data_IF_177177670301
#
_entry.id   IF_177177670301
#
_cell.length_a   1.000
_cell.length_b   1.000
_cell.length_c   1.000
_cell.angle_alpha   90.00
_cell.angle_beta   90.00
_cell.angle_gamma   90.00
#
_symmetry.space_group_name_H-M   'P 1'
#
loop_
_entity.id
_entity.type
_entity.pdbx_description
1 polymer ?
#
# COMPACT_ATOMS: atom_id res chain seq x y z
N UNK A 1 -30.02 18.39 -2.51
CA UNK A 1 -30.74 16.95 -1.92
C UNK A 1 -31.98 16.88 -2.03
N UNK A 2 -32.21 17.06 -0.57
CA UNK A 2 -33.91 17.45 -0.27
C UNK A 2 -34.41 17.70 -1.75
N UNK A 3 -34.06 18.52 -2.46
CA UNK A 3 -35.27 19.17 -3.54
C UNK A 3 -34.90 18.35 -4.96
N UNK A 4 -34.48 17.21 -4.53
CA UNK A 4 -33.94 16.64 -5.63
C UNK A 4 -34.88 15.09 -5.52
N UNK A 5 -35.18 15.10 -4.32
CA UNK A 5 -35.82 13.70 -3.50
C UNK A 5 -37.35 14.20 -3.85
N UNK A 6 -37.66 15.49 -3.71
CA UNK A 6 -39.15 15.99 -3.55
C UNK A 6 -39.77 15.98 -4.88
N UNK A 7 -38.93 16.06 -6.00
CA UNK A 7 -38.94 15.93 -7.77
C UNK A 7 -39.15 14.73 -8.02
N UNK A 8 -39.29 13.70 -7.18
CA UNK A 8 -39.25 12.33 -8.01
C UNK A 8 -40.85 12.04 -7.92
N UNK A 9 -41.23 11.88 -9.27
CA UNK A 9 -42.82 11.61 -9.42
C UNK A 9 -43.12 10.35 -8.46
N UNK A 10 -44.37 9.97 -8.54
CA UNK A 10 -45.11 8.54 -8.07
C UNK A 10 -44.66 7.49 -8.35
N UNK A 11 -44.48 7.53 -9.77
CA UNK A 11 -43.92 6.16 -10.32
C UNK A 11 -42.25 5.76 -10.17
N UNK A 12 -41.42 6.49 -9.59
CA UNK A 12 -40.05 6.25 -9.56
C UNK A 12 -39.12 7.42 -10.26
N UNK A 13 -39.71 8.07 -11.67
CA UNK A 13 -39.00 8.56 -12.57
C UNK A 13 -38.87 10.06 -12.25
N UNK A 14 -37.95 10.58 -12.90
CA UNK A 14 -37.83 12.32 -13.04
C UNK A 14 -38.49 12.54 -14.01
N UNK A 15 -38.50 14.17 -14.59
CA UNK A 15 -38.95 14.72 -15.88
C UNK A 15 -37.68 14.91 -16.62
N UNK A 16 -37.59 15.31 -17.80
CA UNK A 16 -36.34 15.31 -18.46
C UNK A 16 -35.80 16.76 -18.18
N UNK A 17 -36.96 17.92 -18.05
CA UNK A 17 -36.25 19.26 -17.76
C UNK A 17 -35.81 19.48 -16.34
N UNK A 18 -36.63 18.52 -15.36
CA UNK A 18 -35.54 18.83 -13.86
C UNK A 18 -34.49 17.60 -13.98
N UNK A 19 -34.63 16.60 -14.55
CA UNK A 19 -32.78 16.17 -14.50
C UNK A 19 -31.64 16.61 -15.14
N UNK A 20 -31.75 17.65 -16.24
CA UNK A 20 -30.93 18.47 -16.74
C UNK A 20 -30.19 19.40 -15.92
N UNK A 21 -31.20 20.25 -15.19
CA UNK A 21 -31.12 21.25 -14.12
C UNK A 21 -30.72 20.73 -13.05
N UNK A 22 -31.15 19.50 -12.24
CA UNK A 22 -30.12 19.08 -11.48
C UNK A 22 -29.02 18.44 -11.21
N UNK A 23 -28.77 18.17 -12.48
CA UNK A 23 -27.74 17.30 -12.80
C UNK A 23 -26.19 18.43 -12.86
N UNK A 24 -27.07 19.80 -13.64
CA UNK A 24 -26.07 20.55 -13.82
C UNK A 24 -25.57 20.92 -15.02
N UNK A 25 -26.39 20.06 -16.30
CA UNK A 25 -26.02 20.04 -17.68
C UNK A 25 -26.96 20.40 -18.37
N UNK A 26 -26.60 20.85 -19.61
CA UNK A 26 -27.53 21.40 -21.09
C UNK A 26 -28.09 20.11 -21.48
N UNK A 27 -29.40 20.08 -21.84
CA UNK A 27 -30.89 19.10 -22.29
C UNK A 27 -29.99 18.80 -23.48
N UNK A 28 -29.87 19.61 -24.25
CA UNK A 28 -28.83 18.88 -25.91
C UNK A 28 -27.82 17.46 -25.05
N UNK A 29 -26.54 18.38 -23.75
CA UNK A 29 -25.98 17.15 -23.48
C UNK A 29 -26.02 15.94 -23.37
N UNK A 30 -27.75 16.05 -22.36
CA UNK A 30 -28.10 15.16 -21.88
C UNK A 30 -28.88 13.88 -22.46
N UNK A 31 -29.07 14.39 -23.79
CA UNK A 31 -29.95 14.07 -25.20
C UNK A 31 -28.67 13.64 -25.86
N UNK A 32 -28.03 13.92 -26.15
CA UNK A 32 -26.11 13.32 -27.28
C UNK A 32 -26.08 12.17 -26.38
N UNK A 33 -26.12 11.79 -24.83
CA UNK A 33 -25.79 11.05 -24.39
C UNK A 33 -26.15 9.26 -24.18
N UNK A 34 -27.17 9.16 -24.88
CA UNK A 34 -28.60 8.31 -24.62
C UNK A 34 -27.69 7.33 -26.37
N UNK A 35 -27.54 6.06 -25.79
CA UNK A 35 -26.90 5.21 -26.49
C UNK A 35 -28.10 4.81 -28.29
N UNK A 36 -28.11 5.91 -29.08
CA UNK A 36 -29.19 5.79 -29.44
C UNK A 36 -28.84 4.53 -30.73
N UNK A 37 -27.76 4.08 -31.23
CA UNK A 37 -26.82 3.09 -31.51
C UNK A 37 -27.30 2.06 -31.66
N UNK A 38 -27.73 1.68 -30.24
CA UNK A 38 -28.56 0.17 -29.87
C UNK A 38 -30.02 0.33 -29.61
N UNK A 39 -30.51 1.15 -30.02
CA UNK A 39 -32.38 1.08 -29.80
C UNK A 39 -32.87 1.57 -31.23
N UNK A 40 -33.82 1.07 -31.36
CA UNK A 40 -34.74 0.84 -32.49
C UNK A 40 -35.38 2.68 -32.64
N UNK A 41 -36.09 3.21 -31.33
CA UNK A 41 -36.40 4.58 -31.83
C UNK A 41 -35.84 4.94 -30.08
N UNK A 42 -35.74 6.36 -29.90
CA UNK A 42 -35.71 6.95 -29.12
C UNK A 42 -36.76 8.11 -28.85
N UNK A 43 -38.02 7.55 -28.43
CA UNK A 43 -39.12 8.24 -27.86
C UNK A 43 -38.94 9.01 -26.48
N UNK A 44 -39.74 9.97 -26.24
CA UNK A 44 -40.11 10.65 -24.93
C UNK A 44 -39.77 9.53 -23.51
N UNK A 45 -40.10 8.35 -23.61
CA UNK A 45 -40.39 7.77 -22.66
C UNK A 45 -38.87 6.69 -22.31
N UNK A 46 -38.28 7.11 -23.76
CA UNK A 46 -36.94 6.64 -23.49
C UNK A 46 -35.71 7.30 -22.79
N UNK A 47 -36.53 8.41 -23.30
CA UNK A 47 -35.77 10.10 -22.62
C UNK A 47 -36.32 10.04 -20.75
N UNK A 48 -37.31 9.29 -20.69
CA UNK A 48 -37.44 10.08 -19.42
C UNK A 48 -36.72 8.62 -18.19
N UNK A 49 -36.46 6.75 -19.59
CA UNK A 49 -35.92 6.08 -18.78
C UNK A 49 -34.26 6.70 -18.14
N UNK A 50 -33.66 7.29 -19.26
CA UNK A 50 -32.16 7.87 -18.96
C UNK A 50 -32.14 9.38 -17.63
N UNK A 51 -32.87 9.98 -18.13
CA UNK A 51 -33.00 11.15 -17.12
C UNK A 51 -33.27 10.68 -15.57
N UNK A 52 -33.97 9.76 -15.54
CA UNK A 52 -34.33 8.67 -14.09
C UNK A 52 -33.12 7.85 -13.74
N UNK A 53 -32.11 7.63 -14.70
CA UNK A 53 -30.83 7.13 -14.42
C UNK A 53 -29.65 7.61 -13.89
N UNK A 54 -29.76 8.92 -14.52
CA UNK A 54 -28.78 9.63 -14.31
C UNK A 54 -29.12 10.47 -13.07
N UNK A 55 -30.25 10.79 -13.04
CA UNK A 55 -30.61 11.66 -11.52
C UNK A 55 -30.06 10.71 -10.58
N UNK A 56 -30.50 9.35 -10.33
CA UNK A 56 -29.86 8.33 -9.38
C UNK A 56 -28.99 8.09 -9.41
N UNK A 57 -28.01 7.95 -10.63
CA UNK A 57 -26.70 7.80 -10.47
C UNK A 57 -25.71 9.20 -9.98
N UNK A 58 -26.34 10.14 -10.45
CA UNK A 58 -25.98 11.59 -9.70
C UNK A 58 -26.15 11.50 -8.34
N UNK A 59 -27.29 11.54 -7.37
CA UNK A 59 -27.38 11.14 -6.73
C UNK A 59 -26.38 9.98 -5.53
N UNK A 60 -26.42 9.12 -6.18
CA UNK A 60 -25.22 7.91 -5.63
C UNK A 60 -24.08 8.16 -5.79
N UNK A 61 -23.25 9.00 -6.67
CA UNK A 61 -21.60 9.60 -7.40
C UNK A 61 -21.78 10.49 -5.95
N UNK A 62 -22.82 11.75 -6.17
CA UNK A 62 -22.10 13.09 -5.30
C UNK A 62 -22.71 13.16 -3.90
N UNK A 63 -23.30 12.16 -3.26
CA UNK A 63 -23.53 11.88 -1.82
C UNK A 63 -23.45 10.78 -1.54
N UNK A 64 -22.16 10.01 -1.22
CA UNK A 64 -22.19 8.57 -0.80
C UNK A 64 -22.56 8.50 0.75
N UNK A 65 -22.21 9.69 1.39
CA UNK A 65 -22.16 9.90 2.95
C UNK A 65 -23.50 10.01 3.00
N UNK A 66 -24.14 10.05 2.54
CA UNK A 66 -25.59 10.48 3.02
C UNK A 66 -26.48 9.20 2.23
N UNK A 67 -26.04 8.30 2.26
CA UNK A 67 -27.04 7.11 1.55
C UNK A 67 -28.64 6.99 2.42
N UNK A 68 -28.46 7.41 3.67
CA UNK A 68 -29.68 6.93 4.10
C UNK A 68 -30.73 7.63 3.95
N UNK A 69 -30.71 8.95 3.19
CA UNK A 69 -31.50 10.10 2.50
C UNK A 69 -31.96 9.87 1.47
N UNK A 70 -30.95 8.95 0.52
CA UNK A 70 -31.71 8.54 -1.26
C UNK A 70 -31.89 7.09 -1.40
N UNK A 71 -31.30 6.32 -0.59
CA UNK A 71 -30.96 4.72 -0.88
C UNK A 71 -32.87 4.37 -1.31
N UNK A 72 -33.76 4.82 -0.65
CA UNK A 72 -35.55 4.30 -0.84
C UNK A 72 -35.39 4.97 -1.95
N UNK A 73 -35.43 6.11 -2.59
CA UNK A 73 -35.47 6.83 -3.72
C UNK A 73 -34.63 6.41 -5.25
N UNK A 74 -33.50 6.22 -5.01
CA UNK A 74 -32.69 5.26 -5.46
C UNK A 74 -33.69 3.70 -6.17
N UNK A 75 -33.56 3.15 -4.98
CA UNK A 75 -34.29 2.22 -5.02
C UNK A 75 -35.47 1.44 -6.10
N UNK A 76 -36.38 3.10 -5.76
CA UNK A 76 -37.51 3.16 -6.39
C UNK A 76 -37.28 3.61 -7.78
N UNK A 77 -36.41 4.11 -8.46
CA UNK A 77 -36.07 4.59 -9.71
C UNK A 77 -35.43 3.71 -10.43
N UNK A 78 -34.45 2.36 -9.80
CA UNK A 78 -33.78 1.16 -10.10
C UNK A 78 -35.42 0.36 -11.06
N UNK A 79 -36.32 0.25 -9.72
CA UNK A 79 -37.36 -0.53 -10.31
C UNK A 79 -37.91 -0.12 -11.08
N UNK A 80 -38.59 1.64 -11.52
CA UNK A 80 -38.93 2.17 -12.76
C UNK A 80 -38.32 1.69 -14.09
N UNK A 81 -36.67 2.14 -14.01
CA UNK A 81 -35.89 2.11 -15.09
C UNK A 81 -36.45 0.18 -15.81
N UNK A 82 -36.14 -0.63 -14.83
CA UNK A 82 -36.34 -2.00 -14.81
C UNK A 82 -37.35 -2.69 -15.43
N UNK A 83 -38.76 -1.46 -15.22
CA UNK A 83 -39.84 -2.28 -15.81
C UNK A 83 -39.92 -1.96 -16.90
N UNK A 84 -39.54 -0.36 -16.72
CA UNK A 84 -40.00 0.64 -18.58
C UNK A 84 -39.13 0.18 -19.49
N UNK A 85 -37.53 -0.52 -18.91
CA UNK A 85 -36.92 -1.30 -19.83
C UNK A 85 -36.97 -2.36 -20.87
N UNK A 86 -37.97 -3.34 -20.04
CA UNK A 86 -38.67 -4.54 -20.82
C UNK A 86 -39.84 -4.53 -21.38
N UNK A 87 -41.02 -3.20 -20.86
CA UNK A 87 -41.98 -2.60 -21.94
C UNK A 87 -41.61 -2.29 -23.22
N UNK A 88 -40.64 -1.04 -22.98
CA UNK A 88 -40.84 0.21 -23.70
C UNK A 88 -39.49 -0.14 -24.41
N UNK A 89 -38.35 -0.07 -24.13
CA UNK A 89 -36.92 -0.55 -24.92
C UNK A 89 -37.19 -1.74 -26.24
N UNK A 90 -36.87 -1.06 -27.31
CA UNK A 90 -36.49 -1.94 -28.42
C UNK A 90 -35.53 -1.93 -29.01
N UNK A 91 -34.46 -2.65 -28.67
CA UNK A 91 -33.16 -2.93 -29.05
C UNK A 91 -32.98 -3.44 -30.28
N UNK A 92 -31.98 -2.90 -31.27
CA UNK A 92 -31.70 -3.32 -32.51
C UNK A 92 -31.05 -4.42 -32.06
N UNK A 93 -30.34 -5.03 -31.44
CA UNK A 93 -30.01 -6.49 -31.46
C UNK A 93 -30.69 -7.41 -30.09
N UNK A 94 -31.13 -8.34 -30.27
CA UNK A 94 -31.83 -8.82 -29.16
C UNK A 94 -31.09 -9.30 -28.23
N UNK A 95 -29.54 -9.74 -28.23
CA UNK A 95 -29.02 -10.11 -27.43
C UNK A 95 -28.22 -9.00 -26.60
N UNK A 96 -28.15 -8.04 -27.35
CA UNK A 96 -27.61 -6.66 -26.66
C UNK A 96 -28.21 -6.36 -25.18
N UNK A 97 -27.37 -5.76 -24.45
CA UNK A 97 -28.47 -5.45 -22.70
C UNK A 97 -27.82 -4.37 -23.01
N UNK A 98 -28.53 -3.71 -21.76
CA UNK A 98 -28.28 -1.92 -21.80
C UNK A 98 -28.49 -1.54 -20.46
N UNK A 99 -27.47 -1.46 -19.96
CA UNK A 99 -27.43 -0.24 -18.41
C UNK A 99 -27.53 0.54 -18.38
N UNK A 100 -28.07 1.02 -18.22
CA UNK A 100 -28.67 2.57 -17.72
C UNK A 100 -28.16 2.97 -16.79
N UNK A 101 -27.68 2.38 -15.50
CA UNK A 101 -27.47 3.31 -14.49
C UNK A 101 -26.16 2.59 -15.05
N UNK A 102 -25.44 1.86 -15.38
CA UNK A 102 -23.82 2.21 -15.14
C UNK A 102 -23.47 2.85 -16.44
N UNK A 103 -24.35 2.86 -17.60
CA UNK A 103 -24.02 4.28 -18.76
C UNK A 103 -24.11 5.61 -17.96
N UNK A 104 -25.22 6.01 -17.07
CA UNK A 104 -25.38 7.21 -16.56
C UNK A 104 -24.68 7.57 -15.44
N UNK A 105 -23.65 6.61 -15.21
CA UNK A 105 -23.14 6.95 -13.94
C UNK A 105 -21.41 7.27 -15.22
N UNK A 106 -21.67 6.81 -15.70
CA UNK A 106 -20.43 6.88 -16.93
C UNK A 106 -20.43 8.26 -17.60
N UNK A 107 -21.68 8.86 -17.70
CA UNK A 107 -22.35 10.51 -18.55
C UNK A 107 -21.42 11.32 -17.60
N UNK A 108 -21.58 11.15 -16.28
CA UNK A 108 -21.48 11.94 -14.98
C UNK A 108 -19.74 11.90 -14.68
N UNK A 109 -19.26 10.81 -14.96
CA UNK A 109 -17.84 11.12 -14.26
C UNK A 109 -16.87 11.21 -15.52
N UNK A 110 -17.47 10.92 -16.85
CA UNK A 110 -16.26 11.16 -18.11
C UNK A 110 -16.24 12.11 -19.26
N UNK A 111 -18.44 12.56 -18.88
CA UNK A 111 -18.49 13.79 -19.88
C UNK A 111 -18.85 12.94 -21.10
N UNK A 112 -20.09 13.77 -21.92
CA UNK A 112 -21.00 13.12 -23.49
C UNK A 112 -19.89 12.64 -24.05
N UNK A 113 -18.55 14.00 -24.65
CA UNK A 113 -18.01 13.47 -25.57
C UNK A 113 -17.03 12.29 -25.76
N UNK A 114 -16.54 11.49 -24.58
CA UNK A 114 -16.00 10.32 -24.72
C UNK A 114 -17.18 9.05 -24.39
N UNK A 115 -18.36 9.75 -23.82
CA UNK A 115 -18.94 8.20 -24.33
C UNK A 115 -19.84 8.23 -25.55
N UNK A 116 -19.90 9.05 -26.72
CA UNK A 116 -19.89 8.57 -28.04
C UNK A 116 -18.97 7.60 -28.74
N UNK A 117 -17.89 7.40 -28.33
CA UNK A 117 -17.18 6.61 -28.67
C UNK A 117 -16.42 4.91 -28.21
N UNK A 118 -16.91 4.69 -26.87
CA UNK A 118 -17.39 3.61 -26.39
C UNK A 118 -18.55 2.64 -26.94
N UNK A 119 -17.16 1.39 -27.81
CA UNK A 119 -17.98 0.56 -28.41
C UNK A 119 -17.64 -0.73 -27.58
N UNK A 120 -18.66 -1.47 -27.04
CA UNK A 120 -18.95 -2.42 -26.28
C UNK A 120 -20.25 -2.91 -25.66
N UNK A 121 -20.64 -1.21 -25.13
CA UNK A 121 -21.29 -1.59 -23.81
C UNK A 121 -21.19 -1.60 -22.47
N UNK A 122 -21.99 -2.50 -21.21
CA UNK A 122 -21.92 -2.11 -20.09
C UNK A 122 -20.64 -2.54 -20.30
N UNK A 123 -19.73 -3.69 -20.23
CA UNK A 123 -17.95 -3.92 -20.04
C UNK A 123 -17.27 -3.26 -20.22
N UNK A 124 -17.39 -2.31 -21.41
CA UNK A 124 -16.82 -1.45 -21.64
C UNK A 124 -16.96 0.36 -21.29
N UNK A 125 -18.05 0.34 -21.27
CA UNK A 125 -18.26 2.01 -20.07
C UNK A 125 -17.62 1.23 -18.45
N UNK A 126 -17.70 -0.08 -17.46
CA UNK A 126 -16.71 0.04 -16.34
C UNK A 126 -15.42 -0.02 -16.64
N UNK A 127 -14.81 -0.43 -18.04
CA UNK A 127 -13.53 -0.96 -18.11
C UNK A 127 -12.92 0.88 -18.46
N UNK A 128 -13.59 1.84 -18.83
CA UNK A 128 -13.22 2.99 -19.27
C UNK A 128 -13.94 3.90 -17.96
N UNK A 129 -14.33 3.53 -17.14
CA UNK A 129 -15.12 4.29 -15.97
C UNK A 129 -13.76 4.00 -15.12
N UNK A 130 -13.90 2.91 -14.75
CA UNK A 130 -12.24 1.98 -14.01
C UNK A 130 -10.86 3.06 -13.98
N UNK A 131 -10.77 2.99 -15.46
CA UNK A 131 -9.77 3.76 -16.26
C UNK A 131 -9.83 5.59 -16.05
N UNK A 132 -11.16 5.82 -16.27
CA UNK A 132 -11.28 7.50 -15.92
C UNK A 132 -11.30 7.64 -14.91
N UNK A 133 -11.79 7.11 -13.19
CA UNK A 133 -11.61 7.12 -11.79
C UNK A 133 -10.27 6.53 -11.36
N UNK A 134 -9.32 5.76 -11.97
CA UNK A 134 -8.41 5.76 -11.63
C UNK A 134 -7.33 6.54 -12.39
N UNK A 135 -7.66 7.33 -13.61
CA UNK A 135 -6.64 8.30 -14.16
C UNK A 135 -6.80 9.76 -13.35
N UNK A 136 -7.93 9.69 -12.20
CA UNK A 136 -7.61 10.91 -11.56
C UNK A 136 -7.10 11.14 -10.18
N UNK A 137 -6.60 10.03 -9.66
CA UNK A 137 -6.05 9.87 -8.38
C UNK A 137 -4.53 9.94 -8.44
N UNK A 138 -3.83 10.93 -8.45
CA UNK A 138 -2.28 10.45 -8.79
C UNK A 138 -1.72 10.61 -7.23
N UNK A 139 -1.00 9.32 -7.18
CA UNK A 139 -0.16 9.10 -5.78
C UNK A 139 1.20 9.42 -5.58
N UNK A 140 1.74 9.57 -4.54
CA UNK A 140 3.15 10.07 -4.44
C UNK A 140 3.94 9.23 -3.67
N UNK A 141 4.90 8.30 -4.29
CA UNK A 141 5.59 7.25 -4.15
C UNK A 141 7.01 7.92 -3.33
N UNK A 142 7.30 7.49 -2.60
CA UNK A 142 8.47 8.00 -1.61
C UNK A 142 9.33 7.27 -1.54
N UNK A 143 10.92 7.13 -1.45
CA UNK A 143 11.48 5.93 -1.29
C UNK A 143 12.78 7.23 -0.43
N UNK A 144 13.03 6.31 0.40
CA UNK A 144 13.87 6.54 1.35
C UNK A 144 15.04 5.94 1.51
N UNK A 145 16.45 7.12 1.33
CA UNK A 145 18.08 6.48 1.50
C UNK A 145 18.62 7.59 3.03
N UNK A 146 17.88 6.72 4.27
CA UNK A 146 18.40 7.46 5.08
C UNK A 146 19.83 7.21 5.77
N UNK A 147 20.34 8.37 6.25
CA UNK A 147 21.55 7.95 7.21
C UNK A 147 21.45 7.97 8.67
N UNK A 148 21.42 6.95 8.71
CA UNK A 148 21.50 6.62 10.09
C UNK A 148 23.23 6.35 11.06
N UNK A 149 23.10 6.75 12.17
CA UNK A 149 24.16 6.68 13.12
C UNK A 149 23.53 5.88 14.74
N UNK A 150 24.95 5.39 14.99
CA UNK A 150 24.63 5.17 16.48
C UNK A 150 23.68 5.56 17.80
N UNK A 151 24.28 6.90 17.91
CA UNK A 151 23.39 7.99 18.03
C UNK A 151 21.82 7.53 18.27
N UNK A 152 21.55 7.81 16.69
CA UNK A 152 19.93 7.60 16.17
C UNK A 152 19.30 6.48 17.29
N UNK A 153 20.00 5.38 17.72
CA UNK A 153 19.16 4.02 18.55
C UNK A 153 19.49 4.45 20.02
N UNK A 154 19.85 5.47 20.45
CA UNK A 154 19.88 5.53 21.72
C UNK A 154 18.24 5.77 22.79
N UNK A 155 17.87 5.77 22.09
CA UNK A 155 16.36 6.05 22.48
C UNK A 155 15.13 6.16 21.32
N UNK A 156 13.94 5.48 21.58
CA UNK A 156 13.12 5.57 21.05
C UNK A 156 12.59 6.94 20.11
N UNK A 157 12.46 8.18 21.39
CA UNK A 157 12.16 9.47 20.98
C UNK A 157 13.80 10.24 20.03
N UNK A 158 14.41 9.49 20.12
CA UNK A 158 16.01 10.00 18.35
C UNK A 158 15.62 9.07 17.23
N UNK A 159 15.49 8.00 17.49
CA UNK A 159 14.76 7.15 16.79
C UNK A 159 13.84 7.71 15.41
N UNK A 160 12.49 8.50 16.50
CA UNK A 160 11.50 8.72 15.64
C UNK A 160 12.04 9.97 15.31
N UNK A 161 12.72 11.09 15.65
CA UNK A 161 13.19 12.40 15.26
C UNK A 161 13.85 12.33 13.67
N UNK A 162 14.90 10.70 14.19
CA UNK A 162 15.55 11.26 12.60
C UNK A 162 15.18 10.88 11.30
N UNK A 163 14.04 9.61 11.87
CA UNK A 163 12.81 9.54 10.61
C UNK A 163 12.12 10.55 10.14
N UNK A 164 10.98 11.02 11.21
CA UNK A 164 10.33 12.47 11.03
C UNK A 164 11.01 13.08 10.10
N UNK A 165 12.00 13.79 10.51
CA UNK A 165 13.24 14.73 9.65
C UNK A 165 12.96 14.40 8.31
N UNK A 166 13.50 12.99 8.24
CA UNK A 166 13.31 12.87 6.28
C UNK A 166 12.10 12.80 5.94
N UNK A 167 10.87 12.34 6.73
CA UNK A 167 9.50 12.95 6.19
C UNK A 167 9.03 14.04 6.07
N UNK A 168 9.51 14.75 6.77
CA UNK A 168 9.29 16.14 6.77
C UNK A 168 10.21 17.34 5.47
N UNK A 169 11.07 16.47 4.84
CA UNK A 169 12.25 17.16 3.58
C UNK A 169 10.97 16.50 2.46
N UNK A 170 10.11 15.23 2.37
CA UNK A 170 9.32 15.06 1.16
C UNK A 170 8.03 15.80 1.29
N UNK A 171 7.53 16.26 2.73
CA UNK A 171 6.30 17.22 3.04
C UNK A 171 6.52 18.36 2.03
N UNK A 172 7.85 19.19 2.09
CA UNK A 172 8.03 20.35 2.23
C UNK A 172 8.54 20.64 0.55
N UNK A 173 8.91 19.44 -0.36
CA UNK A 173 9.05 18.99 -1.09
C UNK A 173 7.70 19.00 -2.78
N UNK A 174 6.87 18.64 -1.85
CA UNK A 174 5.75 18.03 -2.16
C UNK A 174 5.02 19.21 -2.38
N UNK A 175 4.68 20.00 -1.50
CA UNK A 175 3.92 21.26 -1.53
C UNK A 175 4.55 22.63 -2.18
N UNK A 176 6.10 22.35 -2.18
CA UNK A 176 6.45 22.88 -3.32
C UNK A 176 5.96 23.11 -4.99
N UNK A 177 5.87 21.55 -4.91
CA UNK A 177 4.83 21.13 -6.47
C UNK A 177 3.99 21.57 -6.51
N UNK A 178 2.83 21.55 -5.48
CA UNK A 178 1.75 21.35 -5.52
C UNK A 178 0.59 22.64 -4.74
N UNK A 179 1.13 23.91 -4.87
CA UNK A 179 0.95 25.09 -4.71
C UNK A 179 -0.52 25.51 -5.18
N UNK A 180 -1.18 24.80 -6.22
CA UNK A 180 -2.58 25.09 -6.88
C UNK A 180 -3.77 23.84 -6.56
N UNK A 181 -3.55 22.97 -5.63
CA UNK A 181 -4.61 21.64 -5.10
C UNK A 181 -5.34 22.29 -3.88
N UNK A 182 -6.57 22.08 -4.14
CA UNK A 182 -7.74 22.71 -2.77
C UNK A 182 -7.55 21.00 -1.62
N UNK A 183 -7.38 21.47 -0.43
CA UNK A 183 -7.16 20.46 0.29
C UNK A 183 -7.92 18.61 0.74
N UNK A 184 -9.25 19.03 -0.18
CA UNK A 184 -9.89 17.53 -0.55
C UNK A 184 -9.21 16.75 -1.47
N UNK A 185 -7.81 16.64 -1.80
CA UNK A 185 -7.49 16.03 -3.20
C UNK A 185 -6.32 15.62 -2.85
N UNK A 186 -6.07 15.34 -1.65
CA UNK A 186 -4.71 15.10 -1.04
C UNK A 186 -4.19 13.70 -1.89
N UNK A 187 -3.31 13.64 -2.42
CA UNK A 187 -2.67 12.72 -2.81
C UNK A 187 -2.40 11.47 -2.21
N UNK A 188 -2.67 10.18 -2.31
CA UNK A 188 -1.97 9.41 -1.12
C UNK A 188 -0.95 9.61 -1.23
N UNK A 189 0.10 8.98 -0.06
CA UNK A 189 1.36 9.21 -0.42
C UNK A 189 1.81 7.27 0.51
N UNK A 190 2.93 6.93 -0.45
CA UNK A 190 3.07 5.60 0.08
C UNK A 190 5.49 5.80 0.15
N UNK A 191 5.32 5.38 1.26
CA UNK A 191 6.87 5.47 1.59
C UNK A 191 7.24 4.51 2.06
N UNK A 192 9.21 4.41 1.33
CA UNK A 192 9.70 2.70 1.68
C UNK A 192 11.08 3.11 2.52
N UNK A 193 10.87 2.41 3.33
CA UNK A 193 12.40 2.73 4.41
C UNK A 193 13.45 1.16 4.09
N UNK A 194 14.56 1.17 4.24
CA UNK A 194 15.40 0.17 3.64
C UNK A 194 15.33 -1.01 5.11
N UNK A 195 15.89 -1.87 4.24
CA UNK A 195 15.96 -3.80 5.73
C UNK A 195 16.95 -3.05 6.50
N UNK A 196 16.63 -4.25 7.73
CA UNK A 196 17.06 -4.52 8.89
C UNK A 196 17.70 -3.31 9.60
N UNK A 197 18.39 -2.26 9.23
CA UNK A 197 18.99 -1.40 9.75
C UNK A 197 17.51 -0.36 11.02
N UNK A 198 17.06 0.03 10.25
CA UNK A 198 15.45 0.57 10.90
C UNK A 198 14.73 0.44 12.09
N UNK A 199 14.74 -1.29 11.96
CA UNK A 199 14.66 -2.27 12.93
C UNK A 199 15.46 -2.75 14.37
N UNK A 200 16.48 -3.39 13.27
CA UNK A 200 17.28 -4.15 14.15
C UNK A 200 17.99 -4.08 15.18
N UNK A 201 18.87 -2.44 15.37
CA UNK A 201 19.45 -1.71 16.49
C UNK A 201 19.04 -1.47 17.39
N UNK A 202 17.54 -1.22 17.25
CA UNK A 202 17.12 -1.17 18.86
C UNK A 202 16.64 -1.94 19.71
N UNK A 203 17.54 -2.89 19.74
CA UNK A 203 18.24 -4.08 20.41
C UNK A 203 19.51 -3.60 21.52
N UNK A 204 19.69 -2.26 21.00
CA UNK A 204 20.61 -1.58 21.46
C UNK A 204 20.41 -0.41 22.35
N UNK A 205 19.04 0.14 22.13
CA UNK A 205 18.09 1.10 22.84
C UNK A 205 18.23 0.73 24.26
N UNK A 206 18.30 2.14 24.77
CA UNK A 206 18.77 2.16 26.39
C UNK A 206 19.45 1.52 26.74
N UNK A 207 19.94 1.14 26.03
CA UNK A 207 21.58 0.50 26.65
C UNK A 207 22.60 0.90 26.97
N UNK A 208 23.42 1.92 26.23
CA UNK A 208 24.33 2.05 25.86
C UNK A 208 24.85 3.35 26.33
N UNK A 209 26.08 3.30 27.07
CA UNK A 209 26.47 4.91 27.85
C UNK A 209 26.48 5.99 25.97
N UNK A 210 26.05 7.28 26.88
CA UNK A 210 26.22 8.30 25.72
C UNK A 210 27.05 8.72 25.21
N UNK A 211 28.52 7.90 25.80
CA UNK A 211 29.68 8.56 25.33
C UNK A 211 30.07 6.90 25.03
N UNK A 212 29.53 5.84 24.63
CA UNK A 212 29.70 4.78 24.09
C UNK A 212 30.91 4.27 23.18
N UNK A 213 32.10 4.05 22.86
CA UNK A 213 33.09 3.76 21.81
C UNK A 213 33.32 2.84 21.26
N UNK A 214 32.91 1.95 20.28
CA UNK A 214 32.87 0.39 19.96
C UNK A 214 32.31 -0.09 18.81
N UNK A 215 32.30 -1.62 18.80
CA UNK A 215 31.91 -1.77 17.42
C UNK A 215 30.94 -2.38 17.86
N UNK A 216 29.93 -2.88 16.72
CA UNK A 216 28.45 -3.77 17.48
C UNK A 216 28.53 -4.63 18.21
N UNK A 217 30.00 -5.59 18.34
CA UNK A 217 30.03 -6.82 19.35
C UNK A 217 30.31 -5.91 20.66
N UNK A 218 31.21 -5.18 20.96
CA UNK A 218 31.30 -4.31 22.26
C UNK A 218 29.76 -3.65 22.57
N UNK A 219 29.05 -3.55 21.72
CA UNK A 219 27.73 -2.96 22.30
C UNK A 219 26.86 -3.88 22.80
N UNK A 220 26.55 -5.31 22.06
CA UNK A 220 25.95 -6.46 22.06
C UNK A 220 26.25 -6.83 23.81
N UNK A 221 27.86 -7.04 23.70
CA UNK A 221 28.21 -7.38 25.42
C UNK A 221 27.86 -6.52 26.38
N UNK A 222 27.72 -5.32 25.97
CA UNK A 222 27.10 -4.41 27.32
C UNK A 222 25.67 -4.94 27.63
N UNK A 223 24.83 -5.00 26.11
CA UNK A 223 23.23 -5.60 26.11
C UNK A 223 23.37 -6.88 27.02
N UNK A 224 24.00 -7.99 27.06
CA UNK A 224 24.27 -8.87 27.49
C UNK A 224 24.71 -8.68 28.87
N UNK A 225 25.77 -8.14 28.95
CA UNK A 225 26.08 -7.97 30.89
C UNK A 225 25.06 -7.13 31.33
N UNK A 226 24.08 -6.21 31.00
CA UNK A 226 23.17 -5.75 31.82
C UNK A 226 21.72 -6.21 32.50
N UNK A 227 21.59 -7.81 31.04
CA UNK A 227 20.75 -8.48 31.63
C UNK A 227 20.79 -10.23 31.20
N UNK A 228 22.39 -10.38 31.70
CA UNK A 228 23.00 -11.22 32.14
C UNK A 228 22.23 -12.39 32.68
N UNK A 229 21.34 -12.75 33.33
CA UNK A 229 20.52 -13.86 34.09
C UNK A 229 19.08 -14.50 33.23
N UNK A 230 18.38 -13.13 32.05
CA UNK A 230 17.81 -13.22 31.48
C UNK A 230 18.25 -13.84 30.12
N UNK A 231 19.63 -13.85 29.97
CA UNK A 231 20.33 -14.14 28.32
C UNK A 231 20.42 -15.38 28.91
N UNK A 232 21.12 -15.65 30.00
CA UNK A 232 21.45 -17.02 30.40
C UNK A 232 20.33 -18.11 30.30
N UNK A 233 18.84 -17.95 30.72
CA UNK A 233 17.96 -18.31 30.83
C UNK A 233 17.31 -18.47 29.21
N UNK A 234 17.50 -17.57 28.34
CA UNK A 234 17.27 -17.45 26.97
C UNK A 234 17.88 -18.47 25.91
N UNK A 235 20.04 -18.44 26.58
CA UNK A 235 20.52 -19.18 26.05
C UNK A 235 20.30 -20.65 26.12
N UNK A 236 20.32 -21.30 27.41
CA UNK A 236 19.95 -22.47 27.78
C UNK A 236 18.42 -22.88 26.92
N UNK A 237 17.73 -22.20 26.63
CA UNK A 237 16.54 -22.49 26.00
C UNK A 237 16.45 -22.80 24.76
N UNK A 238 17.41 -21.78 24.17
CA UNK A 238 17.67 -22.15 22.38
C UNK A 238 18.50 -23.44 22.93
N UNK A 239 19.36 -23.63 23.51
CA UNK A 239 20.18 -24.88 23.11
C UNK A 239 19.64 -26.13 23.60
N UNK A 240 18.45 -26.11 24.10
CA UNK A 240 17.17 -27.05 24.42
C UNK A 240 16.20 -27.34 23.20
N UNK A 241 15.90 -26.26 22.79
CA UNK A 241 14.89 -26.03 21.88
C UNK A 241 15.41 -26.82 20.25
N UNK A 242 17.00 -26.28 19.74
CA UNK A 242 17.16 -26.06 18.47
C UNK A 242 18.12 -27.50 18.86
N UNK A 243 17.72 -28.46 19.51
CA UNK A 243 19.07 -29.49 20.00
C UNK A 243 20.62 -29.69 19.79
N UNK A 244 20.86 -28.07 19.62
CA UNK A 244 22.68 -27.60 19.23
C UNK A 244 23.25 -27.76 17.72
N UNK A 245 21.86 -28.04 17.12
CA UNK A 245 21.93 -27.62 15.45
C UNK A 245 22.62 -26.85 15.08
N UNK A 246 23.32 -25.42 15.53
CA UNK A 246 24.04 -24.17 14.83
C UNK A 246 25.00 -23.89 16.01
N UNK A 247 25.80 -23.17 15.76
CA UNK A 247 27.19 -23.02 16.45
C UNK A 247 26.85 -21.80 17.79
N UNK A 248 27.46 -22.13 18.46
CA UNK A 248 27.76 -21.34 19.70
C UNK A 248 27.17 -19.65 19.71
N UNK A 249 27.95 -19.18 18.24
CA UNK A 249 27.45 -17.32 18.10
C UNK A 249 25.92 -17.58 17.82
N UNK A 250 25.93 -18.59 16.53
CA UNK A 250 24.05 -18.15 16.63
C UNK A 250 23.36 -18.24 17.74
N UNK A 251 23.17 -18.97 18.83
CA UNK A 251 22.79 -19.53 20.00
C UNK A 251 22.36 -18.22 20.66
N UNK A 252 23.93 -17.32 20.86
CA UNK A 252 24.45 -16.18 21.55
C UNK A 252 23.40 -15.12 20.20
N UNK A 253 23.48 -15.27 19.11
CA UNK A 253 22.91 -13.74 18.72
C UNK A 253 20.90 -13.96 18.72
N UNK A 254 20.67 -15.14 18.55
CA UNK A 254 19.71 -15.79 19.15
C UNK A 254 18.58 -15.16 20.40
N UNK A 255 19.41 -15.66 21.53
CA UNK A 255 19.25 -15.41 22.63
C UNK A 255 19.36 -13.86 22.98
N UNK A 256 20.14 -12.70 22.33
CA UNK A 256 19.77 -11.70 22.59
C UNK A 256 18.64 -11.44 21.92
N UNK A 257 18.60 -11.22 20.52
CA UNK A 257 17.39 -10.57 20.29
C UNK A 257 16.30 -11.28 20.43
N UNK A 258 15.94 -12.57 20.92
CA UNK A 258 14.68 -12.95 21.89
C UNK A 258 14.45 -12.21 22.93
N UNK A 259 15.36 -11.68 23.81
CA UNK A 259 15.49 -10.99 25.16
C UNK A 259 14.71 -9.54 24.76
N UNK A 260 15.05 -9.23 23.82
CA UNK A 260 14.73 -8.02 23.34
C UNK A 260 13.38 -7.43 22.47
N UNK A 261 13.03 -8.71 22.26
CA UNK A 261 12.51 -8.75 20.89
C UNK A 261 10.67 -7.99 21.27
N UNK A 262 10.43 -7.96 22.48
CA UNK A 262 9.21 -7.49 22.92
C UNK A 262 9.33 -6.10 22.67
N UNK A 263 10.25 -5.63 23.28
CA UNK A 263 10.70 -4.10 23.21
C UNK A 263 10.86 -3.33 22.10
N UNK A 264 11.79 -3.82 21.20
CA UNK A 264 12.11 -3.66 19.64
C UNK A 264 11.05 -3.87 19.13
N UNK A 265 10.05 -5.03 18.84
CA UNK A 265 8.56 -4.44 18.50
C UNK A 265 7.78 -3.76 18.67
N UNK A 266 7.63 -3.30 19.93
CA UNK A 266 6.82 -2.25 20.36
C UNK A 266 7.06 -1.19 20.08
N UNK A 267 8.15 -0.35 19.91
CA UNK A 267 8.96 0.41 19.59
C UNK A 267 8.84 0.68 18.31
N UNK A 268 9.51 -0.61 17.28
CA UNK A 268 8.95 -0.59 15.87
C UNK A 268 7.94 -0.10 15.06
N UNK A 269 6.74 -0.96 16.30
CA UNK A 269 5.49 -0.68 15.42
C UNK A 269 5.03 1.17 16.50
N UNK A 270 5.10 1.23 17.11
CA UNK A 270 4.60 2.62 17.94
C UNK A 270 5.38 3.88 16.61
N UNK A 271 6.84 3.91 16.63
CA UNK A 271 7.35 5.14 15.72
C UNK A 271 6.80 4.81 14.44
N UNK A 272 6.47 3.85 13.90
CA UNK A 272 6.18 3.55 12.37
C UNK A 272 4.56 3.68 12.11
N UNK A 273 3.23 3.59 13.56
CA UNK A 273 2.27 3.61 13.64
C UNK A 273 2.26 5.18 13.99
N UNK A 274 3.01 6.30 14.69
CA UNK A 274 2.68 7.49 15.01
C UNK A 274 3.17 7.94 13.45
N UNK A 275 4.40 7.62 12.89
CA UNK A 275 4.28 8.50 11.68
C UNK A 275 3.78 8.77 10.83
N UNK A 276 2.84 7.07 10.39
CA UNK A 276 1.96 6.60 9.80
C UNK A 276 0.65 8.38 9.60
N UNK A 277 0.23 7.70 10.71
CA UNK A 277 -0.92 9.16 11.20
C UNK A 277 -0.08 10.42 10.72
N UNK A 278 1.08 11.07 11.56
CA UNK A 278 1.16 11.94 11.76
C UNK A 278 1.78 12.61 9.83
N UNK A 279 1.83 11.91 9.17
CA UNK A 279 1.98 12.04 7.51
C UNK A 279 0.78 11.63 6.60
N UNK A 280 -0.05 11.03 7.11
CA UNK A 280 -1.22 10.55 6.70
C UNK A 280 -0.61 9.67 5.48
N UNK A 281 0.43 9.00 5.37
CA UNK A 281 1.05 8.15 4.70
C UNK A 281 0.78 6.58 4.96
N UNK A 282 1.01 5.40 3.94
CA UNK A 282 1.43 4.68 3.93
C UNK A 282 2.50 4.32 3.86
N UNK A 283 3.05 3.40 5.11
CA UNK A 283 4.38 3.27 5.07
C UNK A 283 4.47 1.78 4.80
N UNK A 284 5.82 1.45 4.40
CA UNK A 284 6.60 0.25 3.95
C UNK A 284 7.68 0.33 5.39
N UNK A 285 7.66 -0.59 6.23
CA UNK A 285 8.44 0.51 7.82
C UNK A 285 10.12 -0.13 7.68
N UNK A 286 10.43 -1.04 6.04
CA UNK A 286 11.86 -1.90 6.06
C UNK A 286 11.80 -2.93 6.48
N UNK A 287 13.00 -2.99 7.26
CA UNK A 287 12.92 -4.11 8.40
C UNK A 287 13.33 -4.80 9.68
N UNK A 288 13.28 -5.33 10.45
CA UNK A 288 13.38 -5.49 11.53
C UNK A 288 13.41 -7.14 11.72
N UNK A 289 15.00 -7.53 12.47
CA UNK A 289 15.08 -8.91 12.73
C UNK A 289 14.51 -9.44 14.28
N UNK A 290 13.40 -10.42 14.02
CA UNK A 290 12.73 -10.72 15.04
C UNK A 290 12.20 -12.30 15.17
N UNK A 291 11.46 -12.57 16.20
CA UNK A 291 10.85 -13.77 16.30
C UNK A 291 9.77 -14.05 15.63
N UNK A 292 9.36 -15.55 14.86
CA UNK A 292 7.78 -15.10 14.22
C UNK A 292 6.56 -14.34 14.80
N UNK A 293 6.23 -13.16 14.82
CA UNK A 293 5.32 -12.90 14.53
C UNK A 293 4.11 -13.11 14.77
N UNK A 294 2.81 -13.44 15.16
CA UNK A 294 1.89 -14.06 15.07
C UNK A 294 0.67 -13.13 15.31
N UNK A 295 -0.24 -12.96 14.60
CA UNK A 295 -1.27 -11.77 14.60
C UNK A 295 -2.27 -12.25 14.59
N UNK A 296 -3.21 -11.98 15.55
CA UNK A 296 -4.83 -12.64 16.27
C UNK A 296 -5.62 -11.58 16.26
N UNK A 297 -6.72 -12.09 15.07
CA UNK A 297 -7.98 -11.18 14.88
C UNK A 297 -8.53 -11.40 16.39
N UNK A 298 -9.07 -10.80 17.71
CA UNK A 298 -9.80 -10.96 18.65
C UNK A 298 -11.43 -10.52 18.05
N UNK A 299 -12.33 -11.38 17.90
CA UNK A 299 -13.88 -10.64 17.47
C UNK A 299 -13.97 -10.40 19.16
N UNK A 300 -14.91 -9.48 19.77
CA UNK A 300 -15.00 -9.10 21.19
C UNK A 300 -16.25 -9.54 21.60
N UNK A 301 -15.82 -10.79 21.89
CA UNK A 301 -17.15 -11.88 22.75
C UNK A 301 -17.56 -10.46 24.05
N UNK A 302 -18.50 -9.96 23.91
CA UNK A 302 -19.08 -8.86 24.21
C UNK A 302 -19.94 -8.51 24.13
N UNK A 303 -20.16 -8.26 22.87
CA UNK A 303 -21.74 -7.91 22.11
C UNK A 303 -22.47 -8.66 21.78
N UNK A 304 -24.04 -9.09 22.55
CA UNK A 304 -24.60 -9.68 22.33
C UNK A 304 -25.07 -9.54 21.19
N UNK A 305 -25.56 -10.72 20.25
CA UNK A 305 -26.21 -10.97 19.41
C UNK A 305 -27.38 -10.04 19.21
N UNK A 306 -26.97 -8.89 18.28
CA UNK A 306 -28.01 -8.05 17.52
C UNK A 306 -27.63 -6.73 16.48
N UNK A 307 -27.09 -7.22 15.80
CA UNK A 307 -26.35 -5.93 15.25
C UNK A 307 -26.43 -6.67 13.65
N UNK A 308 -27.54 -6.40 12.41
CA UNK A 308 -27.71 -6.79 11.42
C UNK A 308 -27.25 -5.42 11.00
N UNK A 309 -26.24 -4.62 10.34
CA UNK A 309 -25.81 -3.44 9.60
C UNK A 309 -23.75 -3.85 9.61
N UNK A 310 -23.43 -3.41 8.29
CA UNK A 310 -22.06 -3.90 7.58
C UNK A 310 -21.15 -2.80 8.77
N UNK A 311 -20.81 -2.86 10.30
CA UNK A 311 -20.16 -2.05 10.66
C UNK A 311 -18.89 -2.93 10.26
N UNK A 312 -17.22 -2.42 10.06
CA UNK A 312 -16.52 -2.78 10.45
C UNK A 312 -16.08 -3.33 11.89
N UNK A 313 -16.37 -4.39 12.45
CA UNK A 313 -15.75 -4.52 13.90
C UNK A 313 -14.93 -4.50 14.00
N UNK A 314 -13.88 -3.51 14.59
CA UNK A 314 -13.14 -3.32 15.51
C UNK A 314 -12.27 -4.61 15.86
N UNK A 315 -11.33 -5.34 14.77
CA UNK A 315 -10.75 -6.69 15.39
C UNK A 315 -9.97 -5.72 15.43
N UNK A 316 -9.46 -6.42 17.09
CA UNK A 316 -7.79 -5.67 17.83
C UNK A 316 -7.01 -6.85 17.77
N UNK A 317 -6.24 -6.82 16.71
CA UNK A 317 -5.04 -7.58 16.39
C UNK A 317 -4.15 -7.73 17.50
N UNK A 318 -4.39 -9.31 18.65
CA UNK A 318 -3.40 -8.88 19.47
C UNK A 318 -2.05 -9.79 18.58
N UNK A 319 -1.20 -9.00 19.11
CA UNK A 319 0.45 -9.36 18.25
C UNK A 319 1.05 -10.32 19.82
N UNK A 320 1.93 -11.36 19.45
CA UNK A 320 2.10 -12.42 20.13
C UNK A 320 3.65 -12.61 19.89
N UNK A 321 4.67 -12.51 20.10
CA UNK A 321 6.13 -13.24 19.40
C UNK A 321 6.27 -14.83 19.55
N UNK A 322 6.30 -15.56 18.48
CA UNK A 322 6.54 -17.15 18.68
C UNK A 322 7.76 -17.41 19.70
N UNK A 323 8.43 -18.33 19.72
CA UNK A 323 9.33 -18.94 20.21
C UNK A 323 10.57 -19.65 19.54
N UNK A 324 9.75 -19.25 18.19
CA UNK A 324 11.36 -20.11 16.76
C UNK A 324 11.70 -19.02 15.86
N UNK A 325 12.61 -19.56 15.75
CA UNK A 325 13.82 -18.49 14.79
C UNK A 325 13.37 -16.96 14.90
N UNK A 326 14.55 -16.95 14.00
CA UNK A 326 14.66 -14.93 14.01
C UNK A 326 14.26 -15.13 12.80
N UNK A 327 13.45 -14.03 11.94
CA UNK A 327 13.31 -13.79 11.10
C UNK A 327 13.26 -12.82 10.56
N UNK A 328 13.49 -12.04 9.43
CA UNK A 328 13.79 -10.62 8.76
C UNK A 328 12.12 -10.74 8.68
N UNK A 329 11.41 -9.31 9.09
CA UNK A 329 10.18 -8.79 9.29
C UNK A 329 9.90 -7.27 8.97
N UNK A 330 9.51 -7.54 7.65
CA UNK A 330 8.61 -5.97 7.47
C UNK A 330 7.21 -5.81 7.78
N UNK A 331 6.74 -4.71 8.05
CA UNK A 331 5.14 -4.32 8.56
C UNK A 331 5.53 -3.43 7.64
N UNK A 332 3.59 -3.42 7.27
CA UNK A 332 3.34 -2.08 6.44
C UNK A 332 2.35 -1.15 7.17
N UNK A 333 2.22 -0.61 7.16
CA UNK A 333 0.97 0.68 7.90
C UNK A 333 0.21 1.19 7.14
N UNK A 334 -1.12 1.44 7.51
CA UNK A 334 -2.18 2.52 6.91
C UNK A 334 -1.91 3.95 7.40
N UNK A 335 -2.69 4.69 6.86
CA UNK A 335 -2.38 6.29 7.29
C UNK A 335 -3.50 6.43 8.31
N UNK A 336 -3.98 5.68 8.76
CA UNK A 336 -4.77 5.62 10.31
C UNK A 336 -3.66 5.06 11.83
N UNK A 337 -2.45 4.81 10.93
CA UNK A 337 -1.17 3.85 12.20
C UNK A 337 -1.82 2.33 12.12
N UNK A 338 -3.01 2.29 11.73
CA UNK A 338 -2.84 0.16 12.13
C UNK A 338 -2.01 -0.43 11.18
N UNK A 339 -1.58 -1.49 11.57
CA UNK A 339 -0.10 -2.16 10.70
C UNK A 339 -1.71 -3.11 10.02
N UNK A 340 -1.26 -3.36 8.24
CA UNK A 340 -2.02 -3.71 7.63
C UNK A 340 -1.49 -5.31 6.94
N UNK A 341 0.16 -5.04 6.92
CA UNK A 341 0.72 -6.37 6.27
C UNK A 341 1.87 -6.20 7.55
N UNK A 342 2.20 -7.87 8.14
CA UNK A 342 3.45 -8.30 8.13
C UNK A 342 4.05 -9.18 7.14
N UNK A 343 5.14 -8.98 6.54
CA UNK A 343 6.26 -10.18 5.69
C UNK A 343 7.13 -10.23 6.05
N UNK A 344 7.04 -11.87 5.57
CA UNK A 344 8.53 -12.37 6.62
C UNK A 344 9.22 -13.26 5.13
N UNK A 345 8.75 -12.68 4.05
CA UNK A 345 9.43 -12.71 2.69
C UNK A 345 8.89 -12.35 1.94
N UNK A 346 8.04 -12.54 1.12
CA UNK A 346 7.10 -11.82 0.12
C UNK A 346 5.71 -11.93 0.75
N UNK A 347 5.23 -10.58 0.51
CA UNK A 347 3.52 -10.81 0.53
C UNK A 347 2.58 -9.24 0.25
N UNK A 348 1.51 -9.36 0.05
CA UNK A 348 0.61 -8.42 -1.14
C UNK A 348 0.02 -7.66 0.56
N UNK A 349 -0.11 -6.52 -0.06
CA UNK A 349 -1.32 -5.29 0.88
C UNK A 349 -1.91 -4.55 -0.13
N UNK A 350 -3.07 -4.60 -0.12
CA UNK A 350 -3.35 -2.99 -1.01
C UNK A 350 -2.85 -2.96 -2.80
N UNK A 351 -2.58 -3.98 -3.69
CA UNK A 351 -2.10 -4.13 -4.79
C UNK A 351 -0.19 -3.39 -4.47
N UNK A 352 0.40 -3.37 -3.41
CA UNK A 352 1.45 -2.94 -3.02
C UNK A 352 1.87 -4.39 -2.23
N UNK A 353 3.30 -5.11 -3.25
CA UNK A 353 3.82 -6.62 -3.11
C UNK A 353 5.03 -5.94 -2.21
N UNK A 354 5.52 -6.14 -1.16
CA UNK A 354 6.83 -6.06 -0.57
C UNK A 354 7.70 -7.41 -0.70
N UNK A 355 8.86 -7.68 -1.06
CA UNK A 355 9.95 -8.23 -0.91
C UNK A 355 11.23 -8.15 -0.95
N UNK A 356 11.89 -8.76 0.85
CA UNK A 356 12.67 -8.38 1.10
C UNK A 356 13.98 -8.60 0.75
N UNK A 357 14.98 -7.52 0.59
CA UNK A 357 16.17 -7.64 -0.13
C UNK A 357 16.63 -8.96 -1.13
N UNK A 358 17.22 -9.95 -0.63
CA UNK A 358 17.76 -11.50 -0.73
C UNK A 358 15.88 -11.89 -1.77
N UNK A 359 15.19 -11.49 -1.03
CA UNK A 359 14.07 -12.16 -1.83
C UNK A 359 13.29 -12.26 -2.72
N UNK A 360 14.01 -10.63 -3.37
CA UNK A 360 14.06 -9.82 -4.75
C UNK A 360 14.59 -10.30 -6.20
N UNK A 361 15.67 -11.71 -5.73
CA UNK A 361 16.54 -12.10 -6.77
C UNK A 361 15.72 -13.61 -7.01
N UNK A 362 14.51 -14.00 -6.49
CA UNK A 362 14.12 -14.96 -6.72
C UNK A 362 13.00 -15.32 -8.13
N UNK A 363 12.71 -15.41 -9.03
CA UNK A 363 12.09 -15.77 -10.19
C UNK A 363 10.43 -16.05 -9.15
N UNK A 364 10.56 -16.81 -8.28
CA UNK A 364 9.32 -17.33 -7.53
C UNK A 364 8.62 -16.35 -6.57
N UNK A 365 9.26 -15.33 -6.53
CA UNK A 365 8.90 -14.55 -5.63
C UNK A 365 7.60 -13.64 -6.24
N UNK A 366 8.40 -13.14 -7.65
CA UNK A 366 7.66 -12.63 -8.78
C UNK A 366 6.69 -13.04 -9.16
N UNK A 367 6.58 -13.98 -9.34
CA UNK A 367 5.55 -15.38 -9.66
C UNK A 367 4.15 -15.22 -8.85
N UNK A 368 4.38 -15.14 -7.57
CA UNK A 368 3.44 -15.20 -6.62
C UNK A 368 3.46 -13.68 -6.37
N UNK A 369 3.85 -12.59 -6.76
CA UNK A 369 3.67 -11.23 -6.76
C UNK A 369 2.56 -10.81 -7.91
N UNK A 370 3.00 -11.69 -9.20
CA UNK A 370 2.02 -11.89 -10.36
C UNK A 370 0.66 -12.25 -9.78
N UNK A 371 0.40 -13.74 -9.21
CA UNK A 371 -0.62 -14.32 -8.83
C UNK A 371 -1.25 -13.04 -8.05
N UNK A 372 -0.65 -12.27 -7.01
CA UNK A 372 -1.58 -11.75 -6.00
C UNK A 372 -2.28 -10.79 -6.94
N UNK A 373 -1.38 -10.46 -7.83
CA UNK A 373 -1.76 -9.03 -8.54
C UNK A 373 -1.37 -7.55 -7.78
N UNK A 374 -0.15 -7.81 -7.35
CA UNK A 374 0.82 -6.39 -7.16
C UNK A 374 0.65 -5.48 -8.10
N UNK A 375 0.60 -4.31 -7.77
CA UNK A 375 0.81 -2.90 -8.98
C UNK A 375 2.02 -2.51 -9.06
N UNK A 376 2.41 -2.39 -7.67
CA UNK A 376 3.73 -1.73 -7.00
C UNK A 376 4.72 -2.88 -6.30
N UNK A 377 6.20 -2.51 -6.19
CA UNK A 377 6.66 -3.81 -5.62
C UNK A 377 7.80 -3.20 -5.02
N UNK A 378 7.69 -3.02 -3.50
CA UNK A 378 8.22 -2.69 -2.84
C UNK A 378 9.19 -3.82 -2.32
N UNK A 379 11.05 -2.75 -1.89
CA UNK A 379 12.21 -3.77 -1.95
C UNK A 379 12.85 -2.85 -1.19
N UNK A 380 12.45 -3.66 0.37
CA UNK A 380 13.60 -2.86 1.10
C UNK A 380 14.71 -3.80 1.30
N UNK A 381 15.63 -3.31 1.40
CA UNK A 381 17.49 -3.92 1.02
C UNK A 381 18.22 -3.19 1.89
N UNK A 382 19.15 -4.08 2.04
CA UNK A 382 20.56 -3.13 2.99
C UNK A 382 21.63 -4.40 2.37
N UNK A 383 22.74 -3.70 1.80
CA UNK A 383 24.33 -4.06 1.07
C UNK A 383 25.12 -3.55 1.93
N UNK A 384 25.60 -4.54 2.46
CA UNK A 384 26.72 -4.23 3.42
C UNK A 384 28.10 -5.74 2.88
N UNK A 385 29.53 -5.28 3.14
CA UNK A 385 30.08 -3.30 3.55
C UNK A 385 29.50 -2.86 1.95
N UNK A 386 30.40 -1.71 1.94
CA UNK A 386 30.24 -1.07 0.10
C UNK A 386 30.79 -1.84 -1.05
N UNK A 387 31.95 -2.28 -0.73
CA UNK A 387 32.40 -3.30 -1.53
C UNK A 387 31.70 -4.27 -2.19
N UNK A 388 30.80 -4.85 -1.63
CA UNK A 388 29.78 -6.02 -1.83
C UNK A 388 29.41 -5.16 -3.26
N UNK A 389 29.09 -3.92 -3.69
CA UNK A 389 28.85 -3.87 -4.93
C UNK A 389 29.57 -4.36 -6.37
N UNK A 390 30.70 -4.31 -5.55
CA UNK A 390 31.63 -4.36 -6.82
C UNK A 390 32.38 -5.92 -6.61
N UNK A 391 31.42 -6.67 -6.54
CA UNK A 391 31.74 -8.48 -6.35
C UNK A 391 30.50 -8.97 -6.33
N UNK A 392 30.44 -10.88 -7.21
CA UNK A 392 29.31 -11.29 -7.61
C UNK A 392 28.59 -11.54 -5.74
N UNK A 393 27.24 -11.45 -5.83
CA UNK A 393 26.37 -11.86 -4.56
C UNK A 393 26.66 -13.34 -4.53
N UNK A 394 26.54 -13.48 -3.32
CA UNK A 394 27.05 -14.45 -2.37
C UNK A 394 25.81 -15.54 -2.10
N UNK A 395 25.05 -14.61 -2.70
CA UNK A 395 23.43 -15.64 -1.91
C UNK A 395 23.02 -15.55 -0.21
N UNK A 396 21.84 -16.14 -0.10
CA UNK A 396 21.22 -16.21 1.60
C UNK A 396 22.86 -17.20 2.23
N UNK A 397 23.56 -16.12 3.48
CA UNK A 397 24.00 -16.97 4.09
C UNK A 397 25.34 -17.34 3.74
N UNK A 398 25.65 -16.67 2.91
CA UNK A 398 26.92 -17.39 2.40
C UNK A 398 27.14 -18.84 1.30
N UNK A 399 25.89 -19.26 1.38
CA UNK A 399 25.20 -20.50 1.07
C UNK A 399 25.28 -20.29 -0.76
N UNK A 400 26.53 -20.17 -1.64
CA UNK A 400 26.43 -20.05 -2.87
C UNK A 400 25.60 -20.99 -3.82
N UNK A 401 24.97 -22.39 -3.12
CA UNK A 401 24.02 -23.21 -3.49
C UNK A 401 22.58 -23.19 -4.13
N UNK A 402 22.16 -22.10 -3.71
CA UNK A 402 20.82 -21.73 -4.11
C UNK A 402 20.38 -20.15 -5.13
N UNK A 403 21.18 -19.65 -5.77
CA UNK A 403 21.05 -19.44 -7.05
C UNK A 403 19.90 -19.45 -7.94
N UNK A 404 19.33 -18.77 -8.78
CA UNK A 404 18.57 -18.89 -9.77
C UNK A 404 19.53 -18.81 -10.97
N UNK A 405 19.00 -20.10 -11.42
CA UNK A 405 19.93 -20.41 -12.24
C UNK A 405 20.39 -19.75 -13.63
N UNK A 406 19.14 -18.09 -13.95
CA UNK A 406 19.28 -17.26 -14.47
C UNK A 406 19.65 -15.68 -13.80
N UNK A 407 20.20 -15.90 -12.86
CA UNK A 407 21.03 -15.02 -12.35
C UNK A 407 22.78 -15.34 -12.37
N UNK A 408 23.23 -14.29 -13.09
CA UNK A 408 25.09 -14.22 -12.88
C UNK A 408 24.87 -13.82 -11.87
N UNK A 409 25.95 -14.40 -10.75
CA UNK A 409 26.87 -14.37 -9.64
C UNK A 409 27.37 -12.86 -9.67
N UNK A 410 28.10 -12.78 -10.34
CA UNK A 410 28.42 -10.92 -11.30
C UNK A 410 27.54 -9.63 -10.81
N UNK A 411 26.50 -9.76 -11.01
CA UNK A 411 25.95 -8.57 -10.86
C UNK A 411 24.83 -9.10 -9.77
N UNK A 412 25.07 -7.88 -8.56
CA UNK A 412 24.92 -7.12 -7.44
C UNK A 412 23.42 -6.11 -7.89
N UNK A 413 22.63 -6.16 -7.54
CA UNK A 413 21.36 -4.49 -8.31
C UNK A 413 20.70 -5.13 -9.24
N UNK A 414 20.76 -6.02 -10.05
CA UNK A 414 20.19 -6.98 -11.30
C UNK A 414 18.80 -7.57 -10.84
N UNK A 415 17.77 -6.96 -10.01
CA UNK A 415 16.43 -6.77 -9.53
C UNK A 415 15.48 -6.00 -9.90
N UNK A 416 16.35 -4.56 -11.07
CA UNK A 416 15.56 -3.47 -11.47
C UNK A 416 15.55 -4.25 -12.64
N UNK A 417 16.19 -5.30 -13.38
CA UNK A 417 15.68 -6.12 -14.77
C UNK A 417 14.35 -7.29 -14.52
N UNK A 418 14.03 -7.74 -13.35
CA UNK A 418 13.32 -8.76 -12.86
C UNK A 418 11.25 -8.14 -12.58
N UNK A 419 11.65 -7.17 -12.15
CA UNK A 419 10.12 -6.23 -12.04
C UNK A 419 9.25 -6.86 -13.41
N UNK A 420 9.65 -6.60 -14.78
CA UNK A 420 8.88 -6.85 -15.34
C UNK A 420 8.27 -8.31 -15.52
N UNK A 421 8.67 -9.24 -15.32
CA UNK A 421 7.98 -10.23 -14.24
C UNK A 421 7.16 -10.64 -13.30
N UNK A 422 7.03 -9.56 -12.51
CA UNK A 422 5.99 -9.26 -11.45
C UNK A 422 4.61 -9.04 -12.44
N UNK A 423 4.60 -8.30 -13.55
CA UNK A 423 3.77 -7.57 -14.18
C UNK A 423 3.34 -6.28 -13.00
N UNK A 424 4.20 -5.62 -12.54
CA UNK A 424 3.60 -4.57 -10.97
C UNK A 424 4.39 -3.19 -11.89
N UNK A 425 3.49 -2.29 -12.07
CA UNK A 425 3.70 -0.87 -13.03
C UNK A 425 4.83 -0.03 -12.77
N UNK A 426 5.28 -0.36 -11.24
CA UNK A 426 6.47 0.45 -10.54
C UNK A 426 7.08 -0.63 -9.77
N UNK A 427 8.30 -0.45 -9.68
CA UNK A 427 8.96 -0.62 -8.10
C UNK A 427 10.11 -0.15 -7.70
N UNK A 428 9.39 -0.24 -6.19
CA UNK A 428 10.77 0.49 -5.32
C UNK A 428 11.69 0.22 -4.53
N UNK A 429 13.17 0.43 -4.36
CA UNK A 429 14.07 -0.34 -3.73
C UNK A 429 14.97 1.14 -3.03
N UNK A 430 14.58 0.70 -1.59
CA UNK A 430 15.30 1.42 -0.66
C UNK A 430 16.28 1.35 0.00
N UNK A 431 17.96 1.84 -0.17
CA UNK A 431 18.92 1.33 0.53
C UNK A 431 19.27 2.46 1.26
N UNK A 432 19.81 1.74 2.15
CA UNK A 432 20.91 2.34 3.52
C UNK A 432 22.09 2.99 3.21
N UNK A 433 22.58 4.65 3.29
CA UNK A 433 23.57 4.86 3.69
C UNK A 433 24.37 5.42 4.76
N UNK A 434 25.33 5.24 4.90
CA UNK A 434 26.01 5.54 6.17
C UNK A 434 26.81 4.52 6.83
N UNK A 435 27.47 4.59 7.60
CA UNK A 435 28.19 4.07 8.86
C UNK A 435 27.95 3.81 10.18
N UNK A 436 27.09 2.39 10.47
CA UNK A 436 26.26 1.76 11.49
C UNK A 436 27.27 1.13 12.08
N UNK A 437 27.84 1.31 13.29
CA UNK A 437 29.16 0.87 13.78
C UNK A 437 29.87 0.34 12.86
N UNK A 438 30.41 -0.97 12.40
CA UNK A 438 31.60 -1.22 11.59
C UNK A 438 30.86 -1.45 10.48
N UNK A 439 29.61 -1.37 9.71
CA UNK A 439 28.56 -1.77 9.29
C UNK A 439 28.58 -0.18 8.26
N UNK A 440 28.93 -0.41 6.53
CA UNK A 440 28.54 0.77 5.63
C UNK A 440 27.89 0.25 4.67
N UNK A 441 26.99 1.11 4.22
CA UNK A 441 26.01 0.82 3.29
C UNK A 441 26.24 1.92 2.26
N UNK A 442 26.77 1.92 1.00
CA UNK A 442 26.66 2.84 -0.17
C UNK A 442 25.63 3.58 -0.79
N UNK A 443 24.48 3.04 -0.28
CA UNK A 443 22.97 3.35 -0.76
C UNK A 443 22.89 3.28 -2.34
N UNK A 444 22.22 3.77 -3.60
CA UNK A 444 21.52 3.52 -4.09
C UNK A 444 20.12 3.55 -4.25
N UNK A 445 19.26 3.73 -3.92
CA UNK A 445 17.99 3.60 -3.66
C UNK A 445 17.29 3.95 -5.20
N UNK A 446 16.34 3.48 -5.22
CA UNK A 446 15.77 3.92 -6.96
C UNK A 446 14.40 3.66 -7.17
N UNK A 447 13.85 4.53 -8.19
CA UNK A 447 12.58 4.07 -8.60
C UNK A 447 12.37 3.50 -9.45
N UNK A 448 12.05 2.35 -10.19
CA UNK A 448 11.92 1.78 -11.59
C UNK A 448 10.23 1.80 -12.09
N UNK A 449 10.40 1.73 -13.28
CA UNK A 449 8.89 1.34 -13.92
C UNK A 449 9.47 0.14 -14.08
N UNK A 450 7.96 -0.66 -14.47
CA UNK A 450 7.81 -1.63 -14.88
C UNK A 450 7.93 -2.59 -16.13
N UNK A 451 8.17 -1.62 -16.99
CA UNK A 451 9.28 -1.90 -17.89
C UNK A 451 11.01 -1.85 -17.88
N UNK A 452 11.05 -1.84 -16.67
CA UNK A 452 12.82 -1.61 -16.02
C UNK A 452 13.44 -0.73 -16.33
N UNK A 453 13.01 0.25 -16.71
CA UNK A 453 13.11 1.87 -17.06
C UNK A 453 13.87 2.50 -15.32
N UNK A 454 15.03 3.43 -15.14
CA UNK A 454 14.94 3.81 -14.19
C UNK A 454 14.46 5.38 -13.96
N UNK A 455 13.46 5.46 -13.41
CA UNK A 455 12.75 7.10 -13.21
C UNK A 455 13.40 7.82 -12.18
N UNK A 456 13.96 7.56 -11.07
CA UNK A 456 14.82 7.84 -10.07
C UNK A 456 15.69 7.10 -9.39
N UNK A 457 17.17 7.83 -8.88
CA UNK A 457 18.25 7.09 -8.58
C UNK A 457 18.56 8.02 -7.44
N UNK A 458 18.90 7.77 -6.01
CA UNK A 458 19.82 8.28 -5.51
C UNK A 458 21.36 8.78 -5.74
N UNK A 459 22.05 9.30 -5.52
CA UNK A 459 23.67 9.23 -4.97
C UNK A 459 24.27 8.55 -4.19
N UNK A 460 25.30 7.82 -4.26
CA UNK A 460 25.73 7.17 -3.65
C UNK A 460 26.45 7.91 -2.56
N UNK A 461 26.41 7.49 -1.50
CA UNK A 461 26.77 7.80 0.01
C UNK A 461 26.18 8.87 0.52
N UNK A 462 25.55 9.15 -0.54
CA UNK A 462 24.73 11.07 0.24
C UNK A 462 23.33 10.42 0.92
N UNK A 463 22.56 10.77 1.85
CA UNK A 463 21.36 10.62 2.51
C UNK A 463 20.64 11.40 1.33
N UNK A 464 19.49 10.68 1.32
CA UNK A 464 18.40 11.04 -0.09
C UNK A 464 16.89 11.11 0.05
N UNK A 465 15.98 11.58 -0.53
CA UNK A 465 14.52 11.14 -0.08
C UNK A 465 14.20 11.43 -1.90
N UNK A 466 13.85 10.26 -2.75
CA UNK A 466 13.21 10.32 -3.69
C UNK A 466 11.89 10.01 -3.96
N UNK A 467 10.95 10.84 -5.05
CA UNK A 467 9.53 11.34 -4.61
C UNK A 467 9.46 11.08 -6.39
N UNK A 468 8.22 9.94 -6.61
CA UNK A 468 7.96 9.86 -7.84
C UNK A 468 6.27 9.77 -8.30
N UNK A 469 5.58 10.95 -8.89
CA UNK A 469 4.21 10.79 -9.20
C UNK A 469 3.68 9.90 -9.90
N UNK A 470 3.22 8.70 -9.47
CA UNK A 470 2.54 7.36 -10.14
C UNK A 470 0.89 8.32 -10.32
N UNK A 471 0.67 8.21 -11.62
CA UNK A 471 -0.69 8.06 -11.84
C UNK A 471 -1.36 6.68 -11.62
N UNK A 472 -2.30 6.60 -10.42
CA UNK A 472 -2.51 5.52 -9.91
C UNK A 472 -2.75 5.19 -8.33
N UNK A 473 -3.26 5.63 -7.02
CA UNK A 473 -2.94 4.56 -6.33
C UNK A 473 -4.63 4.20 -5.79
#
# INVERSE_FOLDING_TARGET
MKEIIRKQKASGSWEWSDAAALVGVTADKLRKAIPADKLQTVDAEVEQIWATAVVAAFLSTKFPDQKNNWDLVVKKARKFVARAHKKIVKLKDPSAEVDWFQLATAFLVIGPEVMSGVEGGASGAEAVVRETMMQKKTGVVVCVQPWLEDSHYASAATFKQALAALLAQVERRSESTTAEADDEDACPMLVVFPEMVVGTWLVAMDELPADFEGDSSAAMAVVVRRHLWSFVAHLLRSFVHDHFRFGLMAHVKRSLFRLKAHAMFNTYREVFSELAQEHEAWIVAGSILLPRVKYYTQVSEGLSAAATDDSYEMRRLETRLSSQGLYNVSLSFAPDGSVCNVTHKCHLDSNVGVAICADSWYPKTYERLREMGADIVCVPAFVTPNSTWDAPWGGYSGRSRHFPADVNASHIGNYKGRLHASGARLGVCSYLVGKLWEMTGSGESAIVSGDGRVLAKSAKGTESVLSYEVGLL
#
